data_IF_448461022582
#
_entry.id   IF_448461022582
#
_cell.length_a   1.000
_cell.length_b   1.000
_cell.length_c   1.000
_cell.angle_alpha   90.00
_cell.angle_beta   90.00
_cell.angle_gamma   90.00
#
_symmetry.space_group_name_H-M   'P 1'
#
loop_
_entity.id
_entity.type
_entity.pdbx_description
1 polymer ?
#
# COMPACT_ATOMS: atom_id res chain seq x y z
N UNK A 1 -13.86 6.70 52.54
CA UNK A 1 -12.84 7.24 51.98
C UNK A 1 -12.15 6.62 50.51
N UNK A 2 -13.02 7.01 49.33
CA UNK A 2 -12.77 6.56 48.04
C UNK A 2 -11.89 7.08 47.45
N UNK A 3 -10.57 6.94 47.21
CA UNK A 3 -9.49 7.57 45.93
C UNK A 3 -10.07 7.68 44.41
N UNK A 4 -10.32 9.06 44.27
CA UNK A 4 -10.77 8.97 42.67
C UNK A 4 -9.32 8.96 41.90
N UNK A 5 -8.36 8.15 41.08
CA UNK A 5 -7.39 7.66 40.17
C UNK A 5 -7.93 9.44 39.32
N UNK A 6 -7.91 10.14 38.88
CA UNK A 6 -7.80 10.66 37.73
C UNK A 6 -7.28 10.20 36.42
N UNK A 7 -7.76 9.48 35.48
CA UNK A 7 -6.56 8.93 34.13
C UNK A 7 -6.59 10.17 33.31
N UNK A 8 -4.92 10.93 33.39
CA UNK A 8 -4.98 11.96 32.75
C UNK A 8 -4.52 10.66 30.93
N UNK A 9 -5.75 11.31 29.97
CA UNK A 9 -5.70 10.73 28.99
C UNK A 9 -4.79 11.90 28.36
N UNK A 10 -3.92 11.56 27.88
CA UNK A 10 -2.82 12.69 27.14
C UNK A 10 -3.15 12.29 25.70
N UNK A 11 -4.28 12.74 25.46
CA UNK A 11 -4.86 13.11 23.78
C UNK A 11 -3.32 13.66 23.34
N UNK A 12 -2.82 12.71 22.85
CA UNK A 12 -1.41 13.52 21.71
C UNK A 12 -2.18 13.27 20.81
N UNK A 13 -2.68 14.71 20.28
CA UNK A 13 -2.98 15.29 19.01
C UNK A 13 -2.32 14.90 18.19
N UNK A 14 -2.23 14.22 16.76
CA UNK A 14 -2.03 13.76 16.03
C UNK A 14 -2.55 14.87 14.96
N UNK A 15 -1.72 15.73 15.06
CA UNK A 15 -2.09 16.45 13.57
C UNK A 15 -1.58 15.73 12.36
N UNK A 16 -2.72 15.42 12.18
CA UNK A 16 -1.96 14.49 10.76
C UNK A 16 -2.07 15.69 9.60
N UNK A 17 -1.23 15.43 9.10
CA UNK A 17 -1.27 16.78 7.89
C UNK A 17 -1.57 15.77 6.64
N UNK A 18 -2.04 15.07 5.79
CA UNK A 18 -3.04 14.72 5.20
C UNK A 18 -1.52 14.76 4.01
N UNK A 19 -1.46 16.23 3.66
CA UNK A 19 -0.49 16.70 3.29
C UNK A 19 0.53 15.99 2.87
N UNK A 20 1.39 15.91 3.88
CA UNK A 20 2.88 15.20 3.71
C UNK A 20 2.84 13.61 3.53
N UNK A 21 1.75 13.41 4.68
CA UNK A 21 1.61 11.98 4.47
C UNK A 21 1.65 10.76 3.41
N UNK A 22 2.50 10.33 2.83
CA UNK A 22 1.58 9.16 1.64
C UNK A 22 3.90 8.89 1.35
N UNK A 23 4.04 8.17 -0.03
CA UNK A 23 4.94 7.84 -0.39
C UNK A 23 5.51 8.88 -1.69
N UNK A 24 6.78 9.76 -1.62
CA UNK A 24 7.33 9.93 -2.49
C UNK A 24 8.12 9.76 -3.27
N UNK A 25 8.56 10.18 -4.28
CA UNK A 25 10.03 10.21 -5.11
C UNK A 25 10.14 11.55 -6.07
N UNK A 26 11.52 11.22 -6.08
CA UNK A 26 11.97 12.43 -6.54
C UNK A 26 11.47 12.93 -8.28
N UNK A 27 11.39 13.79 -8.55
CA UNK A 27 10.38 14.03 -10.12
C UNK A 27 11.49 14.08 -10.71
N UNK A 28 10.91 12.85 -11.67
CA UNK A 28 11.79 12.89 -13.13
C UNK A 28 11.81 14.09 -14.14
N UNK A 29 12.08 14.85 -14.18
CA UNK A 29 12.64 16.33 -15.03
C UNK A 29 13.43 17.23 -14.51
N UNK A 30 13.75 17.91 -15.30
CA UNK A 30 14.92 18.80 -15.39
C UNK A 30 14.94 19.95 -13.98
N UNK A 31 15.53 20.28 -13.25
CA UNK A 31 15.37 20.90 -11.91
C UNK A 31 14.62 20.36 -10.99
N UNK A 32 14.81 19.24 -11.12
CA UNK A 32 14.45 18.30 -9.85
C UNK A 32 15.48 18.27 -8.09
N UNK A 33 16.58 18.22 -9.15
CA UNK A 33 17.91 18.30 -7.96
C UNK A 33 18.38 19.54 -8.37
N UNK A 34 18.32 20.49 -7.60
CA UNK A 34 19.45 22.05 -8.06
C UNK A 34 19.73 22.61 -6.90
N UNK A 35 20.55 23.37 -6.99
CA UNK A 35 21.63 24.09 -6.08
C UNK A 35 21.74 25.38 -6.69
N UNK A 36 22.01 26.67 -5.54
CA UNK A 36 22.39 27.81 -5.71
C UNK A 36 22.33 28.74 -4.67
N UNK A 37 22.83 29.61 -4.82
CA UNK A 37 22.98 30.50 -4.14
C UNK A 37 21.59 31.07 -3.11
N UNK A 38 20.87 30.85 -3.57
CA UNK A 38 19.76 31.45 -2.84
C UNK A 38 18.55 30.03 -2.49
N UNK A 39 17.54 30.26 -2.03
CA UNK A 39 16.01 29.64 -1.88
C UNK A 39 14.98 29.27 -3.21
N UNK A 40 15.53 28.09 -3.72
CA UNK A 40 14.83 27.68 -5.22
C UNK A 40 15.97 28.76 -6.42
N UNK A 41 17.09 28.55 -6.07
CA UNK A 41 18.03 29.14 -7.18
C UNK A 41 18.69 27.65 -7.46
N UNK A 42 18.48 27.32 -8.85
CA UNK A 42 19.69 25.97 -9.23
C UNK A 42 20.63 26.84 -10.22
N UNK A 43 20.97 27.81 -10.04
CA UNK A 43 22.21 28.41 -11.14
C UNK A 43 23.83 28.00 -11.05
N UNK A 44 23.99 27.51 -10.08
CA UNK A 44 25.21 26.85 -9.34
C UNK A 44 25.04 25.51 -10.50
N UNK A 45 24.44 24.28 -9.84
CA UNK A 45 23.76 23.39 -10.89
C UNK A 45 22.44 22.70 -10.80
N UNK A 46 22.24 22.60 -11.87
CA UNK A 46 20.68 21.93 -11.78
C UNK A 46 20.54 20.53 -12.61
N UNK A 47 19.71 19.08 -12.30
CA UNK A 47 20.11 18.45 -13.03
C UNK A 47 19.02 18.38 -14.28
N UNK A 48 19.80 18.12 -15.61
CA UNK A 48 18.81 18.41 -16.99
C UNK A 48 18.58 16.81 -17.16
N UNK A 49 17.90 16.75 -18.68
CA UNK A 49 17.25 15.21 -19.09
C UNK A 49 18.17 14.58 -18.91
N UNK A 50 19.46 14.36 -19.26
CA UNK A 50 20.12 13.64 -19.41
C UNK A 50 20.65 12.93 -18.07
N UNK A 51 20.36 13.48 -17.35
CA UNK A 51 20.81 13.15 -15.87
C UNK A 51 19.87 12.20 -15.35
N UNK A 52 18.80 12.44 -15.71
CA UNK A 52 17.53 11.60 -15.15
C UNK A 52 17.73 10.12 -15.53
N UNK A 53 18.46 9.50 -16.71
CA UNK A 53 19.08 8.54 -17.00
C UNK A 53 20.19 8.07 -16.66
N UNK A 54 20.92 8.79 -16.56
CA UNK A 54 22.38 8.81 -15.89
C UNK A 54 22.31 8.58 -14.63
N UNK A 55 21.13 8.74 -13.66
CA UNK A 55 20.64 8.24 -11.99
C UNK A 55 19.72 7.58 -11.91
N UNK A 56 19.58 6.94 -12.95
CA UNK A 56 18.32 6.05 -12.90
C UNK A 56 17.73 5.59 -11.44
N UNK A 57 18.69 5.11 -10.68
CA UNK A 57 18.94 4.51 -9.26
C UNK A 57 18.60 5.59 -8.33
N UNK A 58 18.07 7.15 -8.59
CA UNK A 58 17.74 7.92 -7.84
C UNK A 58 16.72 8.23 -7.83
N UNK A 59 15.73 7.70 -8.92
CA UNK A 59 14.16 8.23 -9.39
C UNK A 59 13.31 7.34 -8.79
N UNK A 60 13.88 6.37 -8.72
CA UNK A 60 12.78 5.03 -7.67
C UNK A 60 13.26 4.64 -6.41
N UNK A 61 14.26 5.86 -5.97
CA UNK A 61 14.37 5.98 -4.15
C UNK A 61 12.74 6.31 -3.68
N UNK A 62 12.33 5.72 -2.97
CA UNK A 62 11.27 6.63 -2.36
C UNK A 62 11.49 7.10 -0.85
N UNK A 63 10.56 8.23 -0.65
CA UNK A 63 10.43 8.08 0.72
C UNK A 63 8.83 8.61 1.42
N UNK A 64 8.67 7.35 2.66
CA UNK A 64 7.99 7.46 3.14
C UNK A 64 7.13 8.05 4.45
N UNK A 65 6.47 8.95 4.08
CA UNK A 65 5.92 9.42 5.69
C UNK A 65 4.29 9.21 5.91
N UNK A 66 4.38 8.29 7.43
CA UNK A 66 2.92 7.76 7.44
C UNK A 66 2.30 8.54 8.50
N UNK A 67 1.17 8.19 8.78
CA UNK A 67 0.24 9.00 9.39
C UNK A 67 0.76 8.87 11.38
N UNK A 68 1.09 8.32 11.59
CA UNK A 68 1.81 7.70 12.86
C UNK A 68 2.94 8.59 12.92
N UNK A 69 3.88 9.15 12.64
CA UNK A 69 4.64 10.19 12.36
C UNK A 69 6.09 9.35 11.95
N UNK A 70 6.24 8.31 11.63
CA UNK A 70 7.06 7.22 11.41
C UNK A 70 7.51 7.92 10.10
N UNK A 71 9.26 7.50 9.68
CA UNK A 71 9.28 8.36 8.12
C UNK A 71 10.87 7.16 7.80
N UNK A 72 10.67 6.78 6.28
CA UNK A 72 11.47 6.01 6.17
C UNK A 72 12.32 6.34 4.95
N UNK A 73 13.28 6.22 4.01
CA UNK A 73 13.77 5.80 2.78
C UNK A 73 13.39 4.99 2.64
N UNK A 74 13.33 4.53 1.37
CA UNK A 74 13.31 2.88 0.70
C UNK A 74 14.08 2.96 -0.52
N UNK A 75 14.90 2.61 -0.57
CA UNK A 75 15.91 2.67 -2.08
C UNK A 75 16.72 1.71 -2.84
N UNK A 76 15.89 0.42 -2.20
CA UNK A 76 15.46 -0.69 -2.87
C UNK A 76 17.47 -1.44 -3.20
N UNK A 77 17.90 -2.00 -3.99
CA UNK A 77 19.14 -2.54 -4.27
C UNK A 77 20.31 -1.83 -4.95
N UNK A 78 20.04 -0.31 -5.34
CA UNK A 78 20.58 0.54 -5.61
C UNK A 78 20.11 1.69 -5.51
N UNK A 79 21.21 2.62 -5.25
CA UNK A 79 21.13 4.45 -4.99
C UNK A 79 22.00 5.10 -5.87
N UNK A 80 21.54 6.51 -5.85
CA UNK A 80 22.79 7.27 -6.38
C UNK A 80 23.85 7.45 -5.49
N UNK A 81 25.09 7.07 -5.61
CA UNK A 81 26.64 6.97 -4.72
C UNK A 81 27.44 7.58 -5.01
N UNK A 82 27.83 8.76 -4.29
CA UNK A 82 29.49 9.47 -4.33
C UNK A 82 30.09 9.12 -3.85
N UNK A 83 31.63 9.34 -4.45
CA UNK A 83 33.11 9.10 -3.97
C UNK A 83 32.81 8.75 -2.12
N UNK A 84 32.72 9.66 -1.41
CA UNK A 84 32.41 10.13 -0.12
C UNK A 84 31.50 8.84 0.62
N UNK A 85 31.12 7.86 0.12
CA UNK A 85 30.24 6.52 0.52
C UNK A 85 31.66 5.45 0.00
N UNK A 86 32.53 5.67 -0.53
CA UNK A 86 33.54 4.76 -1.12
C UNK A 86 33.30 4.05 -1.87
N UNK A 87 32.29 4.62 -3.18
CA UNK A 87 32.65 4.13 -4.48
C UNK A 87 33.55 4.83 -4.78
N UNK A 88 34.27 4.43 -6.78
CA UNK A 88 35.33 4.74 -7.10
C UNK A 88 35.03 5.75 -7.62
N UNK A 89 33.85 6.27 -8.40
CA UNK A 89 32.89 7.86 -8.90
C UNK A 89 31.94 7.13 -8.94
N UNK A 90 31.22 8.71 -9.14
CA UNK A 90 29.50 8.83 -8.98
C UNK A 90 28.77 7.70 -10.01
N UNK A 91 27.85 6.68 -9.27
CA UNK A 91 27.61 5.41 -9.98
C UNK A 91 26.42 5.14 -8.92
N UNK A 92 25.39 4.41 -9.81
CA UNK A 92 24.18 3.61 -8.95
C UNK A 92 25.03 2.50 -8.62
N UNK A 93 24.53 2.04 -7.26
CA UNK A 93 25.06 0.95 -6.86
C UNK A 93 24.29 0.94 -4.74
N UNK A 94 24.57 -0.35 -4.54
CA UNK A 94 24.26 -0.38 -3.00
C UNK A 94 24.20 0.81 -1.92
N UNK A 95 23.07 0.83 -1.44
CA UNK A 95 22.80 1.96 -0.63
C UNK A 95 23.81 1.75 0.88
N UNK A 96 24.59 2.91 1.40
CA UNK A 96 25.90 2.82 2.19
C UNK A 96 25.11 3.48 3.64
N UNK A 97 25.75 2.74 4.98
CA UNK A 97 25.13 3.01 6.00
C UNK A 97 25.76 3.88 6.00
N UNK A 98 25.21 5.42 7.17
CA UNK A 98 24.03 5.35 7.75
C UNK A 98 22.80 5.65 6.58
N UNK A 99 22.88 6.00 5.35
CA UNK A 99 21.63 6.66 4.67
C UNK A 99 21.37 5.42 3.89
N UNK A 100 21.53 4.24 4.10
CA UNK A 100 20.90 3.00 3.76
C UNK A 100 19.40 2.57 4.16
N UNK A 101 18.30 2.54 3.41
CA UNK A 101 16.86 2.49 4.33
C UNK A 101 16.61 2.92 5.44
N UNK A 102 17.19 4.58 5.78
CA UNK A 102 17.43 4.82 7.27
C UNK A 102 15.56 5.29 7.56
N UNK A 103 15.60 4.64 8.98
CA UNK A 103 13.99 5.25 9.32
C UNK A 103 14.67 6.21 10.39
N UNK A 104 13.01 7.00 10.62
CA UNK A 104 13.33 7.72 11.69
C UNK A 104 11.88 8.26 12.07
N UNK A 105 11.36 9.52 12.16
CA UNK A 105 10.18 10.13 12.59
C UNK A 105 10.40 11.40 11.99
N UNK A 106 8.91 11.72 11.10
CA UNK A 106 8.88 13.34 11.17
C UNK A 106 7.96 14.15 11.76
N UNK A 107 7.92 15.46 11.41
CA UNK A 107 7.06 16.65 11.64
C UNK A 107 7.02 17.57 10.85
N UNK A 108 6.09 18.37 10.83
CA UNK A 108 5.36 19.41 10.03
C UNK A 108 4.86 20.44 11.06
N UNK A 109 5.21 21.88 10.76
CA UNK A 109 4.70 22.97 11.51
C UNK A 109 3.64 23.60 9.86
N UNK A 110 4.13 23.09 8.95
CA UNK A 110 2.89 24.03 7.72
C UNK A 110 3.92 25.02 7.07
N UNK A 111 4.75 24.66 7.47
CA UNK A 111 6.32 25.41 6.46
C UNK A 111 7.67 25.01 6.56
N UNK A 112 8.07 23.99 7.47
CA UNK A 112 9.08 23.20 8.11
C UNK A 112 8.88 21.55 8.27
N UNK A 113 9.20 20.84 7.75
CA UNK A 113 9.76 19.75 7.62
C UNK A 113 10.66 19.15 8.27
N UNK A 114 10.52 18.60 9.51
CA UNK A 114 11.55 17.93 9.98
C UNK A 114 11.96 16.65 10.34
N UNK A 115 12.86 15.87 10.10
CA UNK A 115 13.35 14.29 10.09
C UNK A 115 14.15 14.24 11.09
N UNK A 116 13.72 13.24 11.56
CA UNK A 116 14.74 12.92 13.09
C UNK A 116 14.87 11.37 13.21
N UNK A 117 16.41 10.82 13.00
CA UNK A 117 16.61 9.81 12.54
C UNK A 117 18.14 9.79 12.30
N UNK A 118 18.82 8.83 12.67
CA UNK A 118 20.35 8.48 11.66
C UNK A 118 20.32 8.44 10.36
N UNK A 119 20.94 8.73 9.62
CA UNK A 119 20.79 8.82 8.51
C UNK A 119 19.82 9.52 7.69
N UNK A 120 18.75 9.68 8.28
CA UNK A 120 16.92 9.82 7.19
C UNK A 120 17.12 11.04 6.77
N UNK A 121 16.77 11.29 5.38
CA UNK A 121 16.95 12.83 4.12
C UNK A 121 16.01 12.06 3.77
N UNK A 122 15.33 13.36 2.72
CA UNK A 122 14.78 13.53 1.28
C UNK A 122 16.19 14.57 0.52
N UNK A 123 16.10 13.76 -0.89
CA UNK A 123 16.92 14.28 -1.12
C UNK A 123 18.80 13.32 -1.20
N UNK A 124 19.57 14.30 -1.27
CA UNK A 124 21.12 13.66 -1.58
C UNK A 124 21.13 13.72 0.40
N UNK A 125 21.85 12.29 0.51
CA UNK A 125 21.94 11.92 1.88
C UNK A 125 23.52 12.93 1.91
N UNK A 126 24.21 13.78 1.64
CA UNK A 126 25.07 14.46 1.78
C UNK A 126 24.57 15.78 2.36
N UNK A 127 22.95 16.12 2.22
CA UNK A 127 23.02 17.40 2.78
C UNK A 127 22.59 17.81 3.99
N UNK A 128 23.08 18.09 4.80
CA UNK A 128 22.81 18.58 6.03
C UNK A 128 22.42 20.21 6.45
N UNK A 129 21.88 20.31 6.92
CA UNK A 129 21.61 21.94 7.46
C UNK A 129 22.97 22.74 7.97
N UNK A 130 23.62 23.62 7.58
CA UNK A 130 24.32 24.21 7.51
C UNK A 130 25.55 23.69 7.19
N UNK A 131 25.72 22.55 6.81
CA UNK A 131 26.94 21.65 5.94
C UNK A 131 26.94 20.44 5.15
N UNK A 132 27.93 19.95 4.40
CA UNK A 132 27.75 18.90 3.54
C UNK A 132 28.75 17.65 3.99
N UNK A 133 28.16 16.66 3.81
CA UNK A 133 29.02 15.37 4.18
C UNK A 133 29.70 15.15 2.93
N UNK A 134 31.44 14.78 3.03
CA UNK A 134 31.82 14.37 4.79
C UNK A 134 32.34 15.66 5.26
N UNK A 135 32.37 16.77 4.92
CA UNK A 135 32.61 18.02 5.63
C UNK A 135 32.49 18.12 7.02
N UNK A 136 31.36 17.63 7.27
CA UNK A 136 30.69 17.66 8.27
C UNK A 136 30.24 15.94 9.29
N UNK A 137 29.90 15.94 10.56
CA UNK A 137 28.83 15.03 10.88
C UNK A 137 27.40 14.56 11.00
N UNK A 138 27.21 13.74 10.65
CA UNK A 138 25.78 13.25 10.22
C UNK A 138 25.01 13.35 11.87
N UNK A 139 23.88 14.25 11.97
CA UNK A 139 23.43 14.81 13.03
C UNK A 139 21.81 14.08 13.13
N UNK A 140 21.55 13.61 12.17
CA UNK A 140 20.10 12.53 12.74
C UNK A 140 19.41 13.45 12.34
N UNK A 141 19.01 14.84 12.19
CA UNK A 141 18.15 15.76 12.51
C UNK A 141 18.15 16.70 11.13
N UNK A 142 17.31 16.79 10.39
CA UNK A 142 17.32 17.77 8.95
C UNK A 142 16.10 18.31 8.67
N UNK A 143 16.23 19.75 8.52
CA UNK A 143 14.75 20.65 8.56
C UNK A 143 14.98 20.83 7.01
N UNK A 144 13.37 21.15 6.36
CA UNK A 144 13.11 21.31 4.94
C UNK A 144 12.51 22.96 4.97
N UNK A 145 12.43 23.74 4.29
CA UNK A 145 11.53 24.90 4.10
C UNK A 145 10.54 23.82 2.75
N UNK A 146 9.30 23.46 2.87
CA UNK A 146 8.51 22.60 2.27
C UNK A 146 7.36 23.17 1.38
N UNK A 147 7.04 23.09 0.64
CA UNK A 147 6.17 24.22 -0.29
C UNK A 147 5.38 22.96 -0.82
N UNK A 148 3.64 22.94 -1.25
CA UNK A 148 2.79 21.91 -2.28
C UNK A 148 2.85 22.68 -3.03
N UNK A 149 2.44 22.22 -4.42
CA UNK A 149 1.48 22.24 -5.43
C UNK A 149 -0.16 22.70 -5.07
N UNK A 150 -1.07 23.42 -5.75
CA UNK A 150 -2.39 23.33 -4.65
C UNK A 150 -3.18 22.30 -4.79
N UNK A 151 -3.11 21.39 -5.46
CA UNK A 151 -3.27 19.71 -5.83
C UNK A 151 -2.82 18.68 -4.33
N UNK A 152 -2.07 19.39 -4.16
CA UNK A 152 -1.08 18.43 -3.13
C UNK A 152 -0.13 17.56 -3.34
N UNK A 153 0.08 17.16 -4.71
CA UNK A 153 0.63 16.16 -5.63
C UNK A 153 2.54 16.25 -5.72
N UNK A 154 2.96 17.85 -5.85
CA UNK A 154 4.23 17.80 -6.08
C UNK A 154 4.52 18.62 -4.57
N UNK A 155 5.51 18.11 -4.22
CA UNK A 155 6.01 18.77 -3.00
C UNK A 155 7.33 19.55 -3.47
N UNK A 156 8.03 20.63 -3.09
CA UNK A 156 8.90 21.47 -3.41
C UNK A 156 10.13 21.34 -1.50
N UNK A 157 10.81 20.89 -1.41
CA UNK A 157 11.13 20.71 -0.42
C UNK A 157 12.83 21.65 -0.70
N UNK A 158 13.24 22.90 0.15
CA UNK A 158 14.64 23.50 0.16
C UNK A 158 15.50 23.22 1.35
N UNK A 159 16.50 23.21 1.29
CA UNK A 159 17.46 23.42 2.61
C UNK A 159 18.56 23.49 2.56
N UNK A 160 19.02 24.46 3.37
CA UNK A 160 20.16 25.81 3.34
C UNK A 160 21.70 24.97 3.97
N UNK A 161 22.09 24.39 3.14
CA UNK A 161 23.29 23.89 3.57
C UNK A 161 25.13 24.25 4.06
N UNK A 162 24.34 26.03 4.48
CA UNK A 162 25.41 26.74 4.92
C UNK A 162 25.87 27.89 3.75
N UNK A 163 26.90 27.53 2.91
CA UNK A 163 27.10 28.04 1.53
C UNK A 163 25.66 28.71 0.56
N UNK A 164 24.63 28.16 0.22
CA UNK A 164 24.07 27.46 -0.46
C UNK A 164 22.63 27.11 -0.05
N UNK A 165 21.99 27.26 -1.11
CA UNK A 165 20.36 26.00 -0.94
C UNK A 165 20.39 25.14 -1.78
N UNK A 166 19.76 23.78 -1.60
CA UNK A 166 19.33 22.53 -2.60
C UNK A 166 18.15 22.53 -2.43
N UNK A 167 17.47 22.69 -3.88
CA UNK A 167 16.42 21.73 -3.78
C UNK A 167 15.87 20.72 -4.31
N UNK A 168 14.55 20.06 -4.07
CA UNK A 168 14.35 18.83 -4.33
C UNK A 168 12.60 18.92 -4.47
N UNK A 169 12.24 18.52 -5.83
CA UNK A 169 11.30 18.55 -5.96
C UNK A 169 10.64 16.91 -6.11
N UNK A 170 9.61 16.83 -5.33
CA UNK A 170 8.73 15.46 -5.05
C UNK A 170 8.03 15.43 -5.65
N UNK A 171 7.26 14.07 -6.70
CA UNK A 171 6.01 13.88 -6.96
C UNK A 171 5.38 12.78 -5.94
N UNK A 172 4.36 12.47 -5.34
CA UNK A 172 3.63 11.41 -4.89
C UNK A 172 3.33 10.30 -5.57
N UNK A 173 3.51 9.57 -4.94
CA UNK A 173 3.14 8.60 -5.78
C UNK A 173 1.67 8.15 -6.36
N UNK A 174 1.23 7.47 -7.13
CA UNK A 174 -0.23 7.20 -7.39
C UNK A 174 -0.91 8.34 -7.67
N UNK A 175 -0.23 9.38 -8.46
CA UNK A 175 -0.45 10.47 -9.62
C UNK A 175 -0.12 10.80 -10.58
N UNK A 176 -0.31 11.70 -11.54
CA UNK A 176 -0.30 11.35 -13.20
C UNK A 176 0.60 11.63 -13.17
N UNK A 177 1.72 12.54 -12.23
CA UNK A 177 3.23 12.98 -12.46
C UNK A 177 4.51 12.37 -11.91
N UNK A 178 4.27 11.68 -10.80
CA UNK A 178 5.10 10.29 -10.63
C UNK A 178 5.15 9.14 -10.88
N UNK A 179 5.99 8.68 -10.36
CA UNK A 179 6.39 6.74 -11.09
C UNK A 179 5.29 6.40 -10.47
N UNK A 180 4.40 5.87 -11.41
CA UNK A 180 3.16 5.26 -10.68
C UNK A 180 3.06 3.82 -10.55
N UNK A 181 3.60 3.67 -9.24
CA UNK A 181 3.33 2.53 -8.49
C UNK A 181 2.06 2.53 -7.63
N UNK A 182 1.43 1.45 -8.04
CA UNK A 182 0.30 1.03 -7.55
C UNK A 182 0.32 0.20 -5.91
N UNK A 183 -0.20 0.16 -5.22
CA UNK A 183 -0.40 -0.34 -4.63
C UNK A 183 -1.65 -1.92 -4.28
N UNK A 184 -0.47 -2.78 -4.40
CA UNK A 184 -1.01 -4.02 -4.81
C UNK A 184 -0.69 -5.20 -3.39
N UNK A 185 -1.93 -5.16 -3.04
CA UNK A 185 -2.44 -6.43 -1.64
C UNK A 185 -2.43 -7.83 -2.23
N UNK A 186 -1.91 -8.56 -1.99
CA UNK A 186 -1.65 -10.26 -2.38
C UNK A 186 -2.03 -10.56 -0.84
N UNK A 187 -3.12 -12.10 -1.10
CA UNK A 187 -3.71 -12.20 -0.02
C UNK A 187 -3.83 -14.31 -0.62
N UNK A 188 -3.03 -14.89 0.62
CA UNK A 188 -3.01 -15.94 0.53
C UNK A 188 -3.87 -16.91 1.43
N UNK A 189 -4.66 -17.86 1.12
CA UNK A 189 -5.58 -18.77 2.35
C UNK A 189 -4.07 -20.20 2.17
N UNK A 190 -3.77 -20.43 3.66
CA UNK A 190 -2.58 -21.35 4.30
C UNK A 190 -3.60 -22.55 4.93
N UNK A 191 -4.89 -22.74 4.50
CA UNK A 191 -5.75 -23.44 5.70
C UNK A 191 -5.66 -24.82 4.99
N UNK A 192 -5.15 -25.31 3.77
CA UNK A 192 -4.80 -26.64 3.62
C UNK A 192 -3.63 -26.94 3.52
N UNK A 193 -2.47 -25.99 3.67
CA UNK A 193 -1.41 -26.19 3.65
C UNK A 193 -0.90 -26.97 5.25
N UNK A 194 -0.25 -28.53 4.74
CA UNK A 194 -0.33 -29.12 5.63
C UNK A 194 1.15 -29.66 6.54
N UNK A 195 1.93 -28.80 6.23
CA UNK A 195 3.13 -28.67 6.53
C UNK A 195 3.74 -27.42 8.20
N UNK A 196 4.41 -27.22 8.41
CA UNK A 196 4.85 -26.58 9.32
C UNK A 196 5.23 -24.92 9.17
N UNK A 197 4.58 -24.07 9.65
CA UNK A 197 4.61 -22.44 9.44
C UNK A 197 5.89 -22.54 10.98
N UNK A 198 7.01 -21.63 10.51
CA UNK A 198 7.95 -21.65 11.55
C UNK A 198 8.45 -19.92 11.64
N UNK A 199 8.79 -19.06 10.70
CA UNK A 199 9.21 -17.69 10.76
C UNK A 199 7.99 -17.11 10.30
N UNK A 200 7.04 -17.75 9.07
CA UNK A 200 6.09 -17.08 8.18
C UNK A 200 5.98 -17.63 7.36
N UNK A 201 4.75 -16.71 6.47
CA UNK A 201 4.85 -16.84 4.87
C UNK A 201 5.03 -15.71 4.30
N UNK A 202 5.58 -15.90 2.66
CA UNK A 202 6.08 -14.57 2.61
C UNK A 202 6.65 -14.41 0.72
N UNK A 203 6.43 -13.56 0.42
CA UNK A 203 5.68 -13.36 -0.90
C UNK A 203 7.16 -12.98 -1.73
N UNK A 204 7.65 -13.54 -2.95
CA UNK A 204 8.70 -13.26 -3.80
C UNK A 204 8.42 -13.24 -4.98
N UNK A 205 9.35 -12.48 -6.00
CA UNK A 205 8.85 -12.27 -7.20
C UNK A 205 10.48 -11.44 -7.98
N UNK A 206 9.78 -11.29 -8.91
CA UNK A 206 11.20 -10.36 -9.65
C UNK A 206 10.71 -9.11 -9.75
N UNK A 207 10.04 -8.18 -8.79
CA UNK A 207 9.80 -7.16 -7.99
C UNK A 207 10.97 -7.13 -6.97
N UNK A 208 11.37 -7.95 -6.05
CA UNK A 208 12.79 -7.95 -5.01
C UNK A 208 13.64 -8.91 -5.64
N UNK A 209 13.74 -9.23 -6.70
CA UNK A 209 14.66 -10.39 -7.04
C UNK A 209 14.52 -11.83 -6.35
N UNK A 210 13.52 -12.32 -5.74
CA UNK A 210 13.22 -13.37 -5.32
C UNK A 210 14.04 -13.66 -4.02
N UNK A 211 14.07 -12.79 -2.96
CA UNK A 211 15.13 -12.70 -2.08
C UNK A 211 15.11 -13.98 -0.72
N UNK A 212 13.39 -14.16 -0.84
CA UNK A 212 13.32 -15.13 0.07
C UNK A 212 12.24 -14.37 1.24
N UNK A 213 12.93 -13.70 2.49
CA UNK A 213 13.06 -13.45 3.56
C UNK A 213 12.36 -11.85 3.73
N UNK A 214 12.64 -10.79 2.37
CA UNK A 214 12.41 -9.67 3.02
C UNK A 214 11.13 -9.01 2.70
N UNK A 215 10.32 -9.81 2.18
CA UNK A 215 8.67 -9.19 2.22
C UNK A 215 7.89 -10.16 3.22
N UNK A 216 7.99 -9.88 4.19
CA UNK A 216 6.91 -11.24 5.24
C UNK A 216 5.49 -10.91 4.67
N UNK A 217 4.51 -11.75 5.10
CA UNK A 217 2.99 -11.51 5.19
C UNK A 217 2.70 -11.54 6.49
N UNK A 218 1.39 -10.51 6.68
CA UNK A 218 0.67 -10.85 7.99
C UNK A 218 0.02 -11.62 8.23
N UNK A 219 0.11 -12.33 9.02
CA UNK A 219 -1.55 -13.36 9.39
C UNK A 219 -2.74 -12.50 9.84
N UNK A 220 -3.61 -12.67 9.24
CA UNK A 220 -4.89 -11.77 9.13
C UNK A 220 -5.85 -12.46 9.75
N UNK A 221 -5.89 -13.62 10.24
CA UNK A 221 -6.56 -15.02 11.20
C UNK A 221 -7.26 -15.27 10.11
N UNK A 222 -8.10 -16.78 10.27
CA UNK A 222 -8.74 -17.44 9.92
C UNK A 222 -7.91 -18.58 8.69
N UNK A 223 -6.29 -17.89 8.92
CA UNK A 223 -5.83 -19.06 7.42
C UNK A 223 -5.28 -17.93 6.90
N UNK A 224 -5.83 -16.94 6.64
CA UNK A 224 -5.09 -15.84 5.21
C UNK A 224 -3.88 -14.82 5.89
N UNK A 225 -2.92 -15.04 4.74
CA UNK A 225 -1.62 -14.19 5.10
C UNK A 225 -1.84 -13.05 3.91
N UNK A 226 -1.72 -12.17 4.42
CA UNK A 226 -1.89 -10.78 3.28
C UNK A 226 -0.43 -9.70 3.74
N UNK A 227 -0.16 -9.46 2.55
CA UNK A 227 0.58 -7.88 2.25
C UNK A 227 0.51 -7.22 1.24
N UNK A 228 0.52 -5.63 1.48
CA UNK A 228 0.46 -4.85 0.26
C UNK A 228 1.92 -3.99 0.12
N UNK A 229 1.93 -4.09 -1.18
CA UNK A 229 3.06 -3.56 -1.78
C UNK A 229 3.11 -2.59 -2.96
N UNK A 230 3.86 -1.38 -2.80
CA UNK A 230 3.64 -0.72 -4.26
C UNK A 230 4.73 -1.05 -5.12
N UNK A 231 4.27 -1.25 -6.07
CA UNK A 231 4.51 -2.11 -7.45
C UNK A 231 4.61 -1.25 -8.81
N UNK A 232 5.44 -1.35 -9.10
CA UNK A 232 5.34 -0.86 -10.44
C UNK A 232 4.48 -1.09 -11.47
N UNK A 233 4.35 -0.13 -12.29
CA UNK A 233 3.13 -0.96 -13.33
C UNK A 233 4.12 -2.58 -14.44
N UNK A 234 2.95 -3.16 -14.69
CA UNK A 234 3.76 -4.29 -15.72
C UNK A 234 3.31 -5.40 -15.19
N UNK A 235 4.28 -6.38 -16.05
CA UNK A 235 3.63 -7.32 -15.70
C UNK A 235 5.05 -8.38 -14.29
N UNK A 236 4.55 -8.48 -13.49
CA UNK A 236 5.78 -9.47 -12.51
C UNK A 236 5.26 -10.86 -12.35
N UNK A 237 6.60 -11.62 -12.33
CA UNK A 237 6.10 -13.25 -11.88
C UNK A 237 6.38 -13.31 -10.41
N UNK A 238 5.53 -13.94 -9.72
CA UNK A 238 5.87 -14.55 -7.95
C UNK A 238 5.16 -15.69 -7.44
N UNK A 239 5.94 -15.96 -6.08
CA UNK A 239 5.22 -17.35 -5.74
C UNK A 239 4.80 -16.38 -4.12
N UNK A 240 3.89 -17.35 -3.41
CA UNK A 240 4.18 -17.66 -1.69
C UNK A 240 5.02 -18.62 -1.48
N UNK A 241 5.86 -18.24 -0.25
CA UNK A 241 6.58 -19.62 0.35
C UNK A 241 6.29 -19.44 1.63
N UNK A 242 6.96 -20.47 2.54
CA UNK A 242 7.23 -20.51 4.14
C UNK A 242 8.60 -20.62 4.35
N UNK A 243 8.46 -19.78 5.13
CA UNK A 243 9.83 -19.79 6.38
C UNK A 243 11.11 -19.59 5.18
N UNK A 244 10.76 -18.31 4.23
CA UNK A 244 12.15 -17.62 3.34
C UNK A 244 12.81 -19.13 2.78
N UNK A 245 11.69 -19.74 1.54
CA UNK A 245 12.54 -20.73 0.38
C UNK A 245 12.08 -22.01 1.56
N UNK A 246 11.73 -22.39 2.57
CA UNK A 246 12.03 -23.68 3.28
C UNK A 246 10.97 -24.79 2.36
N UNK A 247 9.78 -24.20 2.13
CA UNK A 247 9.01 -24.77 1.39
C UNK A 247 8.16 -23.46 0.58
N UNK A 248 7.60 -23.82 -0.70
CA UNK A 248 7.22 -23.10 -1.89
C UNK A 248 6.12 -23.48 -2.65
N UNK A 249 5.58 -22.47 -2.84
CA UNK A 249 4.09 -23.13 -4.18
C UNK A 249 4.85 -23.92 -5.48
N UNK A 250 4.18 -24.88 -5.84
CA UNK A 250 4.84 -25.98 -6.76
C UNK A 250 3.09 -25.66 -7.92
N UNK A 251 3.17 -25.23 -8.98
CA UNK A 251 2.03 -25.54 -9.75
C UNK A 251 2.19 -27.10 -11.09
N UNK A 252 1.57 -27.47 -11.32
CA UNK A 252 2.02 -28.63 -12.27
C UNK A 252 1.94 -27.50 -13.67
N UNK A 253 1.43 -26.58 -14.20
CA UNK A 253 1.69 -25.71 -15.26
C UNK A 253 0.68 -25.41 -16.25
N UNK A 254 0.34 -24.21 -16.58
CA UNK A 254 -0.76 -24.32 -17.41
C UNK A 254 -2.00 -23.74 -17.47
N UNK A 255 -1.95 -23.37 -15.70
CA UNK A 255 -3.02 -22.82 -14.97
C UNK A 255 -3.22 -21.00 -15.39
N UNK A 256 -4.15 -20.55 -15.29
CA UNK A 256 -4.29 -19.00 -15.76
C UNK A 256 -3.70 -18.53 -14.95
N UNK A 257 -3.23 -18.22 -14.17
CA UNK A 257 -3.06 -17.32 -12.97
C UNK A 257 -0.58 -17.31 -13.27
N UNK A 258 -0.70 -18.72 -14.21
CA UNK A 258 0.67 -18.87 -14.41
C UNK A 258 1.22 -19.09 -15.41
N UNK A 259 3.15 -18.53 -15.60
CA UNK A 259 3.99 -18.81 -16.58
C UNK A 259 5.01 -19.66 -16.02
N UNK A 260 5.01 -20.84 -17.07
CA UNK A 260 6.46 -21.25 -16.72
C UNK A 260 7.14 -20.66 -17.44
N UNK A 261 8.45 -20.35 -16.93
CA UNK A 261 9.80 -19.92 -17.13
C UNK A 261 11.18 -20.36 -16.31
N UNK A 262 12.09 -20.84 -17.49
CA UNK A 262 13.31 -21.04 -16.80
C UNK A 262 12.96 -22.49 -16.20
N UNK A 263 12.19 -23.59 -16.55
CA UNK A 263 11.59 -24.27 -15.48
C UNK A 263 10.58 -24.84 -14.23
N UNK A 264 10.66 -23.14 -14.12
CA UNK A 264 9.96 -22.84 -12.81
C UNK A 264 8.74 -22.48 -13.01
N UNK A 265 7.26 -23.07 -13.00
CA UNK A 265 6.07 -22.42 -12.78
C UNK A 265 5.65 -21.69 -11.88
N UNK A 266 5.35 -19.92 -12.01
CA UNK A 266 5.24 -18.73 -10.89
C UNK A 266 3.86 -18.59 -11.78
N UNK A 267 3.51 -17.67 -10.38
CA UNK A 267 2.06 -16.46 -10.75
C UNK A 267 2.52 -15.99 -11.53
N UNK A 268 1.60 -15.12 -12.71
CA UNK A 268 1.82 -13.64 -13.13
C UNK A 268 0.79 -12.57 -12.85
N UNK A 269 0.67 -11.60 -12.87
CA UNK A 269 0.43 -10.60 -12.20
C UNK A 269 0.40 -9.65 -13.09
N UNK A 270 -0.15 -8.82 -14.44
CA UNK A 270 0.03 -7.39 -15.01
C UNK A 270 -0.59 -6.16 -13.91
N UNK A 271 0.27 -5.64 -13.66
CA UNK A 271 -0.14 -4.39 -12.73
C UNK A 271 -0.48 -2.83 -13.60
N UNK A 272 -1.63 -2.74 -13.58
CA UNK A 272 -2.70 -1.48 -14.19
C UNK A 272 -2.80 -0.34 -13.53
N UNK A 273 -3.07 -0.77 -12.20
CA UNK A 273 -3.52 0.34 -11.11
C UNK A 273 -3.75 -0.26 -9.74
N UNK A 274 -4.30 0.20 -8.46
CA UNK A 274 -3.94 -0.61 -7.26
C UNK A 274 -4.81 -1.48 -7.47
N UNK A 275 -4.72 -2.54 -6.61
CA UNK A 275 -5.41 -3.74 -6.50
C UNK A 275 -5.36 -4.38 -5.01
N UNK A 276 -6.88 -4.67 -4.72
CA UNK A 276 -6.72 -6.08 -4.35
C UNK A 276 -7.09 -7.09 -4.76
N UNK A 277 -6.18 -8.16 -4.54
CA UNK A 277 -5.87 -9.50 -5.28
C UNK A 277 -7.41 -10.18 -4.51
N UNK A 278 -7.87 -11.48 -4.78
CA UNK A 278 -8.67 -12.67 -4.39
C UNK A 278 -7.78 -13.11 -3.11
N UNK A 279 -8.46 -13.61 -2.81
CA UNK A 279 -7.70 -14.58 -1.65
C UNK A 279 -7.89 -15.74 -2.32
N UNK A 280 -6.53 -16.57 -2.32
CA UNK A 280 -6.28 -17.74 -3.11
C UNK A 280 -5.44 -18.96 -2.20
N UNK A 281 -5.94 -20.00 -2.62
CA UNK A 281 -5.16 -21.02 -1.79
C UNK A 281 -4.38 -21.21 -2.05
N UNK A 282 -2.77 -22.00 -1.65
CA UNK A 282 -1.44 -22.13 -1.49
C UNK A 282 -1.60 -22.95 -2.55
N UNK A 283 -0.67 -22.86 -3.33
CA UNK A 283 -0.40 -23.56 -4.70
C UNK A 283 -1.91 -23.55 -5.50
N UNK A 284 -2.48 -22.65 -5.57
CA UNK A 284 -3.71 -23.18 -6.58
C UNK A 284 -4.37 -21.52 -7.20
N UNK A 285 -4.69 -21.22 -8.19
CA UNK A 285 -5.21 -19.68 -8.74
C UNK A 285 -6.50 -20.07 -8.37
N UNK A 286 -7.36 -20.86 -7.47
CA UNK A 286 -8.63 -20.67 -6.95
C UNK A 286 -8.22 -20.54 -5.45
N UNK A 287 -9.48 -19.97 -4.68
CA UNK A 287 -9.70 -20.28 -3.20
C UNK A 287 -9.87 -21.45 -2.94
N UNK A 288 -9.36 -21.72 -1.47
CA UNK A 288 -9.51 -23.04 -1.05
C UNK A 288 -10.61 -23.46 -0.84
N UNK A 289 -11.00 -25.22 -1.52
CA UNK A 289 -12.21 -25.64 -0.90
C UNK A 289 -13.10 -25.24 0.36
N UNK A 290 -13.83 -24.17 0.27
CA UNK A 290 -14.64 -23.94 1.31
C UNK A 290 -14.06 -22.60 2.72
N UNK A 291 -13.10 -22.58 2.21
CA UNK A 291 -12.13 -21.33 2.70
C UNK A 291 -12.65 -20.22 2.47
N UNK A 292 -11.89 -19.12 2.60
CA UNK A 292 -12.17 -17.68 1.91
C UNK A 292 -12.16 -17.20 0.99
N UNK A 293 -12.75 -16.31 0.61
CA UNK A 293 -12.75 -16.64 -1.08
C UNK A 293 -13.87 -17.43 -2.12
N UNK A 294 -13.75 -18.80 -1.66
CA UNK A 294 -15.09 -19.47 -2.17
C UNK A 294 -16.55 -19.08 -1.73
N UNK A 295 -17.09 -19.33 -3.54
CA UNK A 295 -18.41 -19.17 -2.80
C UNK A 295 -19.19 -20.07 -1.92
N UNK A 296 -20.30 -19.77 -1.13
CA UNK A 296 -21.31 -20.33 -0.51
C UNK A 296 -22.76 -19.79 -0.68
N UNK A 297 -23.32 -20.73 -0.56
CA UNK A 297 -24.78 -20.67 -0.63
C UNK A 297 -25.23 -19.91 0.35
N UNK A 298 -25.78 -18.68 0.40
CA UNK A 298 -26.54 -18.12 1.62
C UNK A 298 -27.90 -17.95 1.69
N UNK A 299 -28.80 -18.65 2.56
CA UNK A 299 -30.14 -18.85 2.12
C UNK A 299 -30.82 -17.63 3.32
N UNK A 300 -31.50 -16.37 2.26
CA UNK A 300 -32.18 -15.01 3.03
C UNK A 300 -33.46 -15.89 3.28
N UNK A 301 -33.90 -15.34 4.37
CA UNK A 301 -35.54 -15.41 4.69
C UNK A 301 -36.73 -14.14 5.32
N UNK A 302 -37.45 -14.27 4.84
CA UNK A 302 -38.58 -13.08 5.63
C UNK A 302 -39.63 -13.67 5.59
N UNK A 303 -40.32 -13.17 6.84
CA UNK A 303 -41.55 -13.46 7.21
C UNK A 303 -42.54 -12.61 6.80
N UNK A 304 -43.47 -12.59 5.84
CA UNK A 304 -44.47 -11.60 5.66
C UNK A 304 -45.85 -11.96 5.85
N UNK A 305 -46.08 -12.91 7.46
CA UNK A 305 -47.39 -13.03 7.36
C UNK A 305 -48.03 -11.98 7.98
N UNK A 306 -47.75 -11.17 8.83
CA UNK A 306 -48.18 -10.17 8.87
C UNK A 306 -47.94 -8.51 8.40
N UNK A 307 -47.13 -8.53 7.22
CA UNK A 307 -47.59 -7.76 6.42
C UNK A 307 -49.11 -7.82 5.08
N UNK A 308 -49.98 -6.47 5.86
CA UNK A 308 -51.37 -6.63 5.50
C UNK A 308 -51.31 -6.19 4.32
N UNK A 309 -50.73 -5.44 3.04
CA UNK A 309 -51.05 -4.40 2.25
C UNK A 309 -50.61 -5.83 0.70
N UNK A 310 -51.49 -5.06 -0.17
CA UNK A 310 -51.13 -6.42 -1.28
C UNK A 310 -49.36 -6.02 -2.02
N UNK A 311 -49.17 -7.02 -2.38
CA UNK A 311 -47.73 -7.29 -3.47
C UNK A 311 -48.18 -8.50 -4.26
N UNK A 312 -46.74 -8.49 -5.47
CA UNK A 312 -46.95 -9.78 -6.19
C UNK A 312 -45.94 -10.56 -5.75
N UNK A 313 -44.19 -9.86 -5.58
CA UNK A 313 -43.05 -10.88 -5.72
C UNK A 313 -42.16 -9.66 -3.71
N UNK A 314 -42.00 -10.55 -3.62
CA UNK A 314 -40.62 -10.35 -2.78
C UNK A 314 -39.62 -10.46 -3.33
N UNK A 315 -38.38 -9.32 -2.80
CA UNK A 315 -37.17 -9.65 -3.37
C UNK A 315 -35.77 -9.46 -2.23
N UNK A 316 -35.01 -10.33 -2.39
CA UNK A 316 -33.66 -9.62 -1.65
C UNK A 316 -33.01 -8.97 -2.76
N UNK A 317 -31.75 -7.51 -2.14
CA UNK A 317 -31.47 -6.51 -2.78
C UNK A 317 -29.87 -6.14 -2.29
N UNK A 318 -29.14 -6.47 -2.30
CA UNK A 318 -27.68 -6.19 -1.90
C UNK A 318 -26.67 -5.80 -2.54
N UNK A 319 -25.22 -5.60 -1.94
CA UNK A 319 -24.47 -5.44 -2.61
C UNK A 319 -23.71 -6.78 -3.91
N UNK A 320 -24.11 -7.59 -3.12
CA UNK A 320 -24.11 -8.82 -4.04
C UNK A 320 -24.34 -8.89 -5.53
N UNK A 321 -26.02 -8.11 -5.54
CA UNK A 321 -26.22 -7.75 -6.84
C UNK A 321 -26.42 -6.55 -7.68
N UNK A 322 -25.49 -5.30 -6.76
CA UNK A 322 -25.62 -4.04 -7.27
C UNK A 322 -26.79 -3.58 -7.28
N UNK A 323 -27.80 -3.82 -5.70
CA UNK A 323 -28.95 -3.11 -5.42
C UNK A 323 -30.06 -3.41 -6.55
N UNK A 324 -29.54 -4.28 -7.57
CA UNK A 324 -30.75 -4.72 -8.49
C UNK A 324 -32.54 -4.77 -7.64
N UNK A 325 -33.45 -4.03 -8.32
CA UNK A 325 -34.68 -4.64 -7.61
C UNK A 325 -35.43 -5.58 -8.44
N UNK A 326 -35.10 -6.55 -9.45
CA UNK A 326 -36.19 -7.62 -9.85
C UNK A 326 -35.38 -8.97 -10.12
N UNK A 327 -33.79 -8.88 -10.09
CA UNK A 327 -32.84 -10.05 -10.28
C UNK A 327 -32.80 -10.99 -9.15
N UNK A 328 -33.53 -10.74 -8.38
CA UNK A 328 -33.90 -12.04 -7.12
C UNK A 328 -34.96 -12.31 -6.53
N UNK A 329 -35.71 -12.38 -7.29
CA UNK A 329 -36.98 -12.72 -6.89
C UNK A 329 -37.17 -14.00 -5.61
N UNK A 330 -37.79 -13.75 -4.61
CA UNK A 330 -37.68 -14.59 -3.02
C UNK A 330 -38.94 -16.26 -4.01
N UNK A 331 -38.84 -16.66 -3.15
CA UNK A 331 -39.57 -17.91 -3.47
C UNK A 331 -40.62 -18.26 -1.77
N UNK A 332 -41.90 -18.23 -2.51
CA UNK A 332 -43.12 -18.42 -1.35
C UNK A 332 -43.43 -19.88 -0.63
N UNK A 333 -42.18 -19.85 0.31
CA UNK A 333 -41.83 -21.58 1.38
C UNK A 333 -43.34 -21.94 2.37
N UNK A 334 -44.53 -21.38 1.88
CA UNK A 334 -45.92 -21.39 2.99
C UNK A 334 -45.68 -20.33 3.94
N UNK A 335 -46.89 -20.60 4.70
CA UNK A 335 -47.36 -19.84 5.92
C UNK A 335 -46.87 -18.54 6.02
N UNK A 336 -46.56 -17.76 4.84
CA UNK A 336 -45.94 -16.22 4.34
C UNK A 336 -44.14 -16.48 4.93
N UNK A 337 -43.82 -17.43 4.97
CA UNK A 337 -42.59 -17.35 5.02
C UNK A 337 -41.48 -17.23 3.37
N UNK A 338 -40.63 -16.43 3.15
CA UNK A 338 -40.23 -16.33 1.76
C UNK A 338 -38.70 -16.31 1.65
N UNK A 339 -38.17 -17.19 0.68
CA UNK A 339 -36.85 -17.44 0.63
C UNK A 339 -36.13 -17.20 -0.69
N UNK A 340 -34.66 -16.86 -0.48
CA UNK A 340 -33.89 -16.77 -1.61
C UNK A 340 -32.56 -17.44 -1.24
N UNK A 341 -31.92 -18.09 -2.28
CA UNK A 341 -30.68 -18.71 -1.52
C UNK A 341 -29.67 -17.84 -2.75
N UNK A 342 -28.78 -16.98 -2.72
CA UNK A 342 -27.41 -16.94 -3.31
C UNK A 342 -26.34 -17.06 -2.96
N UNK A 343 -25.38 -17.54 -4.13
CA UNK A 343 -23.95 -17.42 -4.15
C UNK A 343 -22.94 -16.51 -4.09
N UNK A 344 -22.62 -16.53 -2.31
CA UNK A 344 -21.91 -15.36 -1.72
C UNK A 344 -20.36 -15.61 -1.83
N UNK A 345 -19.83 -15.19 -1.92
CA UNK A 345 -17.88 -15.40 -1.46
C UNK A 345 -17.97 -14.90 0.34
N UNK A 346 -16.97 -16.00 0.31
CA UNK A 346 -17.35 -16.37 2.10
C UNK A 346 -15.94 -15.20 2.31
N UNK A 347 -16.10 -14.56 3.33
CA UNK A 347 -15.35 -13.46 3.89
C UNK A 347 -15.89 -12.01 3.82
N UNK A 348 -16.73 -11.96 2.77
CA UNK A 348 -17.41 -10.77 1.98
C UNK A 348 -18.42 -9.98 3.08
N UNK A 349 -18.39 -8.97 3.49
CA UNK A 349 -19.01 -7.43 4.20
C UNK A 349 -20.11 -7.64 3.20
N UNK A 350 -21.29 -8.05 3.45
CA UNK A 350 -21.98 -7.41 2.34
C UNK A 350 -23.72 -6.79 2.96
N UNK A 351 -24.23 -5.79 2.20
CA UNK A 351 -25.20 -4.74 3.04
C UNK A 351 -26.86 -5.42 2.39
N UNK A 352 -27.74 -5.95 2.33
CA UNK A 352 -28.86 -6.55 1.86
C UNK A 352 -30.32 -5.54 2.81
N UNK A 353 -31.23 -5.82 2.09
CA UNK A 353 -32.97 -5.27 2.36
C UNK A 353 -33.36 -6.46 1.46
N UNK A 354 -34.84 -6.24 2.34
CA UNK A 354 -35.80 -6.92 1.61
C UNK A 354 -36.72 -5.91 0.77
N UNK A 355 -37.55 -6.16 -0.06
CA UNK A 355 -38.19 -5.15 -0.90
C UNK A 355 -39.73 -5.83 -1.73
N UNK A 356 -40.62 -5.07 -2.51
CA UNK A 356 -41.86 -5.49 -2.58
C UNK A 356 -41.35 -4.71 -4.00
N UNK A 357 -42.00 -5.89 -5.18
CA UNK A 357 -42.60 -5.20 -6.40
C UNK A 357 -41.43 -4.10 -6.64
N UNK A 358 -40.17 -4.21 -6.94
CA UNK A 358 -39.48 -3.71 -7.35
C UNK A 358 -38.78 -2.27 -7.03
N UNK A 359 -38.36 -1.98 -5.41
CA UNK A 359 -38.58 -1.08 -5.06
C UNK A 359 -39.60 -0.55 -4.47
N UNK A 360 -41.04 -0.50 -4.75
CA UNK A 360 -42.45 0.01 -4.47
C UNK A 360 -42.58 -0.18 -3.04
N UNK A 361 -41.94 -1.02 -2.05
CA UNK A 361 -41.73 -0.88 -0.70
C UNK A 361 -40.16 -1.79 -0.64
N UNK A 362 -40.01 -0.69 0.85
CA UNK A 362 -38.54 -1.47 0.78
C UNK A 362 -38.41 -1.54 2.55
N UNK A 363 -37.77 -2.34 2.61
CA UNK A 363 -37.37 -2.86 4.67
C UNK A 363 -36.70 -1.04 5.10
N UNK A 364 -37.35 -0.85 5.97
CA UNK A 364 -36.84 0.42 6.54
C UNK A 364 -36.58 0.60 7.97
N UNK A 365 -35.44 0.43 8.72
CA UNK A 365 -35.05 0.45 10.34
C UNK A 365 -35.17 1.50 10.54
N UNK A 366 -35.82 1.87 11.67
CA UNK A 366 -36.15 2.88 12.27
C UNK A 366 -34.70 2.89 13.45
N UNK A 367 -34.09 4.13 13.51
CA UNK A 367 -32.89 3.87 14.65
C UNK A 367 -32.70 3.85 15.85
N UNK A 368 -32.37 2.39 16.15
CA UNK A 368 -32.53 2.25 17.64
C UNK A 368 -32.95 0.68 17.75
N UNK A 369 -33.17 -0.02 16.35
CA UNK A 369 -32.87 -2.03 17.01
C UNK A 369 -31.98 -2.07 16.67
N UNK A 370 -31.12 -2.53 17.32
CA UNK A 370 -29.51 -3.73 17.47
C UNK A 370 -29.56 -4.78 16.91
#
# INVERSE_FOLDING_TARGET
MKKIYTLLLLLIASTSYAQVEGVWYLAEQPGALAVGPNIGDGSWWSNATPDIATRACLWDDSVVFSANGDFANGMGADTWLEPWQGVAGEECGAPVAPHNDATGTWSFDGTQLTLTGMGTHIGLPKVLNGAELPGAAETGTRVYDVSFSPDGNTMTADINFGPGWWRFVYQKSGTVAGPTTYDVTFNVDMSDYTGTIGTGVYINGTFNGWCGDCNPMTDAGGGIWKVTLPLDPGTIQYKFTVDGWTDQEEFVGGESCTVTDGGFTNRVLEITENALLPVVCFASCEACPGGQGSASNVTFNVDMSLYADPFTTVYVSGGFNNWCGDCNPMTDAGSGLWKATIPMTVGDVTEYKFQLDEWAVAEEFVGGES
#
